data_IF_891276470969
#
_entry.id   IF_891276470969
#
_cell.length_a   1.000
_cell.length_b   1.000
_cell.length_c   1.000
_cell.angle_alpha   90.00
_cell.angle_beta   90.00
_cell.angle_gamma   90.00
#
_symmetry.space_group_name_H-M   'P 1'
#
loop_
_entity.id
_entity.type
_entity.pdbx_description
1 polymer ?
#
# COMPACT_ATOMS: atom_id res chain seq x y z
N UNK A 1 8.53 7.46 -20.84
CA UNK A 1 7.79 7.43 -20.07
C UNK A 1 8.77 7.04 -18.71
N UNK A 2 8.78 7.58 -17.57
CA UNK A 2 9.87 7.55 -16.59
C UNK A 2 9.02 6.27 -16.07
N UNK A 3 9.95 5.20 -15.77
CA UNK A 3 9.40 4.04 -14.65
C UNK A 3 9.31 4.13 -13.27
N UNK A 4 8.31 3.59 -12.39
CA UNK A 4 8.25 4.34 -10.86
C UNK A 4 9.36 3.44 -10.69
N UNK A 5 10.01 2.45 -11.12
CA UNK A 5 10.83 1.40 -10.81
C UNK A 5 12.11 2.70 -10.39
N UNK A 6 12.76 3.22 -11.57
CA UNK A 6 13.60 3.86 -11.57
C UNK A 6 13.72 4.51 -10.97
N UNK A 7 12.57 5.48 -10.55
CA UNK A 7 12.19 6.48 -10.18
C UNK A 7 12.55 6.13 -8.56
N UNK A 8 11.43 5.04 -7.96
CA UNK A 8 12.38 4.30 -6.95
C UNK A 8 13.41 4.46 -6.41
N UNK A 9 14.17 4.16 -7.35
CA UNK A 9 15.70 3.81 -7.43
C UNK A 9 16.36 5.19 -6.76
N UNK A 10 16.65 5.86 -7.80
CA UNK A 10 16.83 7.74 -7.37
C UNK A 10 16.44 7.79 -6.29
N UNK A 11 15.51 7.79 -5.88
CA UNK A 11 14.87 8.53 -5.00
C UNK A 11 15.66 7.83 -3.55
N UNK A 12 15.79 6.25 -3.45
CA UNK A 12 16.63 5.48 -2.42
C UNK A 12 17.87 5.97 -2.58
N UNK A 13 18.65 6.16 -3.47
CA UNK A 13 20.09 7.11 -3.14
C UNK A 13 20.45 8.20 -2.65
N UNK A 14 18.85 8.99 -2.24
CA UNK A 14 19.33 10.28 -1.14
C UNK A 14 18.60 10.11 -0.22
N UNK A 15 17.37 9.20 -0.68
CA UNK A 15 16.70 9.41 1.07
C UNK A 15 16.68 8.57 1.62
N UNK A 16 16.48 8.89 3.06
CA UNK A 16 16.39 8.54 4.80
C UNK A 16 15.71 7.34 4.50
N UNK A 17 16.10 6.71 5.61
CA UNK A 17 15.40 5.13 5.96
C UNK A 17 13.73 5.72 6.03
N UNK A 18 13.68 6.71 7.13
CA UNK A 18 11.86 7.87 7.34
C UNK A 18 12.08 8.00 5.87
N UNK A 19 12.00 8.42 5.21
CA UNK A 19 11.29 9.19 4.23
C UNK A 19 11.02 7.84 2.92
N UNK A 20 11.85 6.78 3.14
CA UNK A 20 11.39 5.49 2.21
C UNK A 20 10.24 4.47 3.11
N UNK A 21 10.81 4.64 4.87
CA UNK A 21 9.69 4.08 5.50
C UNK A 21 8.03 4.76 5.18
N UNK A 22 7.94 6.04 4.93
CA UNK A 22 7.06 6.45 4.90
C UNK A 22 6.35 6.82 3.14
N UNK A 23 7.20 6.60 2.00
CA UNK A 23 6.39 6.17 0.95
C UNK A 23 5.76 4.48 1.08
N UNK A 24 6.37 3.72 1.14
CA UNK A 24 5.86 2.80 1.58
C UNK A 24 4.62 2.69 2.01
N UNK A 25 4.49 3.18 3.45
CA UNK A 25 3.56 3.54 4.43
C UNK A 25 2.12 4.18 3.65
N UNK A 26 2.62 5.07 2.33
CA UNK A 26 1.67 5.58 1.74
C UNK A 26 1.21 4.58 1.00
N UNK A 27 1.49 4.38 -0.34
CA UNK A 27 0.88 3.11 -0.79
C UNK A 27 0.55 2.52 0.05
N UNK A 28 0.83 1.33 0.96
CA UNK A 28 -0.22 0.59 1.80
C UNK A 28 -1.18 1.04 1.91
N UNK A 29 -1.24 2.28 2.61
CA UNK A 29 -2.69 3.30 3.56
C UNK A 29 -3.83 3.57 2.02
N UNK A 30 -2.90 3.48 0.97
CA UNK A 30 -4.22 3.51 -0.77
C UNK A 30 -4.75 2.24 -0.71
N UNK A 31 -4.07 1.21 -0.10
CA UNK A 31 -4.71 0.15 -0.80
C UNK A 31 -5.48 -0.71 0.54
N UNK A 32 -5.58 -0.26 1.82
CA UNK A 32 -5.68 -0.80 3.17
C UNK A 32 -7.56 -0.96 3.05
N UNK A 33 -8.02 0.09 2.21
CA UNK A 33 -9.76 -0.27 2.37
C UNK A 33 -10.21 -1.24 1.24
N UNK A 34 -9.35 -1.52 0.21
CA UNK A 34 -9.61 -2.39 -0.53
C UNK A 34 -9.67 -3.99 0.42
N UNK A 35 -8.89 -4.02 1.14
CA UNK A 35 -8.27 -5.19 1.70
C UNK A 35 -9.48 -5.15 3.01
N UNK A 36 -9.66 -3.91 4.17
CA UNK A 36 -10.49 -4.10 5.23
C UNK A 36 -11.81 -3.91 4.40
N UNK A 37 -12.26 -3.50 3.45
CA UNK A 37 -13.82 -3.56 2.73
C UNK A 37 -14.31 -4.28 2.58
N UNK A 38 -13.41 -5.40 1.64
CA UNK A 38 -14.08 -6.55 0.74
C UNK A 38 -13.75 -7.70 1.76
N UNK A 39 -12.86 -7.74 3.15
CA UNK A 39 -12.59 -9.01 3.45
C UNK A 39 -13.24 -8.55 4.77
N UNK A 40 -14.01 -7.45 5.28
CA UNK A 40 -14.54 -7.14 6.74
C UNK A 40 -16.01 -7.81 5.95
N UNK A 41 -16.75 -7.79 4.91
CA UNK A 41 -17.79 -8.05 4.39
C UNK A 41 -18.20 -9.85 5.25
N UNK A 42 -17.00 -10.53 5.49
CA UNK A 42 -17.11 -11.48 6.19
C UNK A 42 -16.50 -11.68 7.65
N UNK A 43 -17.62 -11.68 8.86
CA UNK A 43 -17.29 -11.84 9.80
C UNK A 43 -16.14 -12.81 10.91
N UNK A 44 -16.21 -13.69 10.05
CA UNK A 44 -14.92 -15.05 9.95
C UNK A 44 -13.73 -14.75 9.91
N UNK A 45 -13.51 -13.46 9.39
CA UNK A 45 -11.78 -13.05 8.69
C UNK A 45 -11.92 -11.48 9.71
N UNK A 46 -12.64 -11.30 11.09
CA UNK A 46 -12.56 -10.28 11.55
C UNK A 46 -10.58 -9.78 12.28
N UNK A 47 -10.15 -10.94 12.74
CA UNK A 47 -8.88 -11.09 12.93
C UNK A 47 -8.11 -10.80 11.41
N UNK A 48 -7.97 -10.96 10.54
CA UNK A 48 -7.02 -10.35 9.53
C UNK A 48 -7.50 -9.44 8.90
N UNK A 49 -8.77 -8.40 8.85
CA UNK A 49 -9.27 -7.36 9.20
C UNK A 49 -8.52 -6.41 10.68
N UNK A 50 -8.39 -6.62 11.64
CA UNK A 50 -7.19 -6.26 12.53
C UNK A 50 -5.94 -6.48 12.23
N UNK A 51 -5.33 -7.50 11.41
CA UNK A 51 -4.06 -7.39 11.32
C UNK A 51 -3.65 -6.39 10.34
N UNK A 52 -4.95 -5.99 8.84
CA UNK A 52 -4.58 -5.03 8.52
C UNK A 52 -4.59 -3.57 9.14
N UNK A 53 -5.46 -3.39 10.04
CA UNK A 53 -5.82 -1.87 10.86
C UNK A 53 -4.11 -2.03 11.70
N UNK A 54 -3.71 -3.11 12.33
CA UNK A 54 -2.99 -2.68 13.42
C UNK A 54 -1.86 -2.69 12.17
N UNK A 55 -1.34 -3.11 11.22
CA UNK A 55 -0.24 -2.93 10.34
C UNK A 55 0.10 -1.36 9.57
N UNK A 56 -1.17 -0.90 9.52
CA UNK A 56 -1.12 0.31 8.76
C UNK A 56 -1.05 1.52 10.11
N UNK A 57 -1.52 1.17 11.36
CA UNK A 57 -1.21 2.09 11.90
C UNK A 57 0.60 2.12 12.76
N UNK A 58 1.05 0.87 12.59
CA UNK A 58 2.60 0.57 12.78
C UNK A 58 3.40 1.46 11.89
N UNK A 59 2.87 0.95 10.31
CA UNK A 59 3.81 1.75 9.35
C UNK A 59 3.77 2.94 9.04
N UNK A 60 3.02 3.67 10.05
CA UNK A 60 3.12 4.88 9.96
C UNK A 60 4.20 5.91 11.36
N UNK A 61 4.50 5.06 12.03
CA UNK A 61 5.44 5.03 13.17
C UNK A 61 6.57 5.16 12.97
N UNK A 62 7.46 5.84 13.39
CA UNK A 62 8.98 6.25 12.97
C UNK A 62 9.93 4.91 13.52
N UNK A 63 9.24 4.06 14.74
CA UNK A 63 10.14 3.43 15.49
C UNK A 63 9.30 2.31 16.45
N UNK A 64 8.43 1.44 15.67
CA UNK A 64 7.37 0.87 16.47
C UNK A 64 8.29 -0.47 17.33
N UNK A 65 7.92 -0.89 18.58
CA UNK A 65 8.51 -2.26 18.80
C UNK A 65 8.17 -3.45 18.64
N UNK A 66 7.81 -3.72 17.69
CA UNK A 66 7.16 -5.08 17.57
C UNK A 66 8.38 -5.88 15.86
N UNK A 67 7.67 -7.53 15.93
CA UNK A 67 7.98 -8.02 15.05
C UNK A 67 7.87 -7.78 13.14
N UNK A 68 8.57 -7.45 12.77
CA UNK A 68 8.13 -7.11 10.97
C UNK A 68 7.47 -7.98 10.46
N UNK A 69 8.94 -9.10 10.64
CA UNK A 69 8.48 -10.66 10.11
C UNK A 69 7.35 -11.47 10.97
N UNK A 70 7.05 -11.35 11.51
CA UNK A 70 5.83 -11.80 12.23
C UNK A 70 4.61 -11.46 11.69
N UNK A 71 4.32 -9.58 11.39
CA UNK A 71 3.54 -9.26 10.61
C UNK A 71 3.75 -9.96 9.42
N UNK A 72 4.66 -9.80 8.41
CA UNK A 72 4.78 -10.45 7.32
C UNK A 72 4.04 -11.41 7.34
N UNK A 73 4.79 -12.52 8.08
CA UNK A 73 4.63 -14.29 8.26
C UNK A 73 2.79 -14.32 7.83
N UNK A 74 2.26 -12.82 9.00
CA UNK A 74 0.94 -13.34 9.25
C UNK A 74 0.27 -12.66 7.73
N UNK A 75 0.58 -12.12 7.17
CA UNK A 75 0.51 -11.64 5.57
C UNK A 75 0.39 -12.78 4.36
N UNK A 76 1.37 -13.43 4.66
CA UNK A 76 1.70 -14.42 3.53
C UNK A 76 0.90 -15.83 4.27
N UNK A 77 0.46 -15.83 5.34
CA UNK A 77 -0.31 -16.98 5.72
C UNK A 77 -2.35 -16.77 5.69
N UNK A 78 -2.46 -15.42 5.12
CA UNK A 78 -3.77 -15.30 4.46
C UNK A 78 -3.85 -15.83 3.11
N UNK A 79 -5.35 -16.29 3.01
CA UNK A 79 -5.65 -16.85 1.90
C UNK A 79 -5.59 -16.54 1.08
N UNK A 80 -5.86 -15.04 0.60
CA UNK A 80 -5.10 -14.57 -0.40
C UNK A 80 -3.80 -14.31 -0.58
N UNK A 81 -2.94 -14.97 -0.05
CA UNK A 81 -1.18 -14.55 -0.34
C UNK A 81 -0.76 -16.21 -0.24
N UNK A 82 -1.76 -17.17 0.14
CA UNK A 82 -0.97 -18.55 0.71
C UNK A 82 -1.30 -19.91 -0.41
N UNK A 83 -2.63 -18.91 -1.44
CA UNK A 83 -3.09 -19.29 -3.16
C UNK A 83 -1.64 -19.83 -4.06
N UNK A 84 -1.90 -20.98 -4.85
CA UNK A 84 -1.01 -20.79 -5.84
C UNK A 84 -1.46 -19.91 -6.72
N UNK A 85 -2.96 -19.59 -6.49
CA UNK A 85 -3.63 -18.73 -7.73
C UNK A 85 -4.51 -17.31 -7.25
N UNK A 86 -4.31 -16.37 -8.07
CA UNK A 86 -5.14 -15.05 -7.64
C UNK A 86 -6.32 -15.39 -7.43
N UNK A 87 -7.19 -14.86 -6.30
CA UNK A 87 -8.30 -14.76 -5.79
C UNK A 87 -9.70 -14.40 -7.01
N UNK A 88 -10.80 -15.47 -7.34
CA UNK A 88 -11.21 -14.43 -9.04
C UNK A 88 -12.31 -13.37 -8.25
N UNK A 89 -12.66 -12.63 -8.66
CA UNK A 89 -13.69 -11.66 -8.78
C UNK A 89 -13.11 -10.46 -8.13
N UNK A 90 -13.54 -9.70 -6.60
CA UNK A 90 -13.45 -8.89 -5.91
C UNK A 90 -12.37 -9.00 -4.92
N UNK A 91 -12.16 -10.45 -4.79
CA UNK A 91 -11.19 -10.83 -3.94
C UNK A 91 -9.60 -10.50 -4.49
N UNK A 92 -9.43 -10.88 -6.00
CA UNK A 92 -8.34 -10.24 -6.77
C UNK A 92 -7.70 -8.96 -5.67
N UNK A 93 -8.85 -7.78 -5.63
CA UNK A 93 -8.29 -6.21 -5.47
C UNK A 93 -7.86 -6.66 -3.45
N UNK A 94 -8.58 -7.31 -3.05
CA UNK A 94 -7.67 -8.33 -1.62
C UNK A 94 -6.63 -8.59 -1.89
N UNK A 95 -6.51 -9.38 -2.83
CA UNK A 95 -4.63 -9.83 -2.94
C UNK A 95 -3.93 -8.86 -3.17
N UNK A 96 -4.00 -8.15 -4.28
CA UNK A 96 -2.74 -7.00 -4.07
C UNK A 96 -2.93 -6.31 -3.37
N UNK A 97 -4.06 -5.21 -2.53
CA UNK A 97 -3.75 -4.68 -1.05
C UNK A 97 -3.09 -6.22 -0.05
N UNK A 98 -3.36 -7.24 0.44
CA UNK A 98 -2.70 -8.08 1.20
C UNK A 98 -1.28 -8.10 0.94
N UNK A 99 -0.57 -8.07 -0.21
CA UNK A 99 0.73 -8.19 -0.71
C UNK A 99 1.13 -6.90 -0.89
N UNK A 100 0.26 -5.33 -1.22
CA UNK A 100 0.89 -4.63 -0.63
C UNK A 100 1.08 -3.93 0.84
N UNK A 101 0.61 -4.98 1.83
CA UNK A 101 0.57 -4.48 3.01
C UNK A 101 1.80 -5.78 3.54
N UNK A 102 1.84 -6.62 3.29
CA UNK A 102 3.01 -8.06 2.82
C UNK A 102 4.62 -7.37 3.26
N UNK A 103 4.87 -6.58 1.56
CA UNK A 103 5.60 -5.65 1.67
C UNK A 103 6.22 -4.89 1.99
N UNK A 104 5.17 -3.89 2.05
CA UNK A 104 5.40 -3.20 3.21
C UNK A 104 6.13 -3.59 4.87
N UNK A 105 5.66 -4.92 5.50
CA UNK A 105 6.24 -5.22 6.80
C UNK A 105 7.60 -5.63 6.15
N UNK A 106 7.63 -6.24 5.08
CA UNK A 106 9.31 -7.08 4.61
C UNK A 106 9.81 -5.45 4.79
N UNK A 107 9.54 -4.57 3.86
CA UNK A 107 10.47 -3.72 3.90
C UNK A 107 10.79 -3.24 5.25
N UNK A 108 10.39 -3.23 6.09
CA UNK A 108 10.35 -2.84 7.78
C UNK A 108 11.04 -3.19 8.13
N UNK A 109 11.27 -4.26 8.32
CA UNK A 109 12.21 -5.50 8.38
C UNK A 109 13.55 -5.48 7.84
N UNK A 110 13.40 -5.72 6.53
CA UNK A 110 14.40 -6.32 5.77
C UNK A 110 15.30 -4.87 5.03
N UNK A 111 14.99 -3.54 5.19
CA UNK A 111 15.22 -2.24 4.56
C UNK A 111 15.78 -2.41 2.84
N UNK A 112 15.07 -3.65 2.25
CA UNK A 112 15.09 -4.19 0.69
C UNK A 112 14.02 -3.08 -0.13
N UNK A 113 15.24 -2.57 -1.19
CA UNK A 113 14.56 -1.62 -2.19
C UNK A 113 13.51 -2.96 -2.95
N UNK A 114 13.93 -4.21 -2.88
CA UNK A 114 12.77 -4.94 -4.02
C UNK A 114 11.72 -4.76 -3.08
N UNK A 115 11.71 -4.68 -2.08
CA UNK A 115 10.26 -5.21 -1.23
C UNK A 115 9.35 -3.37 -1.30
N UNK A 116 9.92 -2.12 -1.66
CA UNK A 116 9.62 -1.04 -2.17
C UNK A 116 9.07 -1.51 -3.52
N UNK A 117 9.91 -1.55 -4.28
CA UNK A 117 9.35 -1.80 -5.97
C UNK A 117 8.04 -2.65 -5.82
N UNK A 118 8.27 -3.50 -5.01
CA UNK A 118 7.03 -4.88 -5.28
C UNK A 118 5.86 -4.30 -4.60
N UNK A 119 5.87 -3.40 -3.30
CA UNK A 119 4.44 -2.44 -2.43
C UNK A 119 4.18 -1.49 -3.02
N UNK A 120 4.85 -0.98 -4.27
CA UNK A 120 4.71 -0.21 -5.37
C UNK A 120 4.00 -0.55 -6.54
N UNK A 121 4.16 -1.65 -6.72
CA UNK A 121 3.73 -2.42 -8.75
C UNK A 121 2.42 -2.99 -7.83
N UNK A 122 2.04 -3.87 -6.75
CA UNK A 122 1.08 -4.07 -6.56
C UNK A 122 -0.54 -3.49 -6.02
N UNK A 123 0.11 -2.00 -6.07
CA UNK A 123 -0.38 -1.07 -5.77
C UNK A 123 -1.39 -0.26 -7.39
N UNK A 124 -0.13 -0.52 -8.00
CA UNK A 124 -0.61 0.07 -9.77
C UNK A 124 -1.02 -0.74 -10.53
N UNK A 125 -0.65 -2.34 -10.32
CA UNK A 125 -1.65 -3.48 -10.48
C UNK A 125 -2.93 -3.61 -10.41
N UNK A 126 -3.51 -3.04 -9.13
CA UNK A 126 -4.53 -3.41 -8.93
C UNK A 126 -5.21 -2.17 -9.02
N UNK A 127 -4.83 -0.86 -9.36
CA UNK A 127 -5.42 0.28 -10.22
C UNK A 127 -5.81 0.61 -11.65
N UNK A 128 -4.46 -0.70 -12.04
CA UNK A 128 -4.36 -0.79 -13.73
C UNK A 128 -6.26 -1.76 -13.76
N UNK A 129 -6.04 -3.14 -12.88
CA UNK A 129 -7.69 -4.11 -12.67
C UNK A 129 -8.61 -3.61 -12.25
N UNK A 130 -8.71 -2.59 -11.64
CA UNK A 130 -10.14 -1.51 -11.19
C UNK A 130 -10.32 -0.74 -12.32
N UNK A 131 -9.23 -0.22 -13.65
CA UNK A 131 -9.71 0.71 -14.44
C UNK A 131 -10.21 -0.16 -15.83
N UNK A 132 -9.71 -1.60 -15.81
CA UNK A 132 -10.48 -2.87 -16.81
C UNK A 132 -11.57 -3.19 -16.45
N UNK A 133 -12.06 -3.71 -15.05
CA UNK A 133 -13.38 -3.71 -14.61
C UNK A 133 -14.22 -2.66 -14.62
N UNK A 134 -13.79 -1.31 -14.37
CA UNK A 134 -15.08 -0.47 -14.52
C UNK A 134 -15.22 -0.07 -16.08
N UNK A 135 -14.39 -0.49 -16.75
CA UNK A 135 -14.16 0.19 -18.11
C UNK A 135 -14.91 1.43 -18.22
N UNK A 136 -14.97 2.83 -17.50
CA UNK A 136 -15.34 3.80 -17.40
C UNK A 136 -14.71 4.96 -18.00
N UNK A 137 -13.60 4.21 -19.09
CA UNK A 137 -12.07 5.20 -19.68
C UNK A 137 -11.32 6.48 -18.46
N UNK A 138 -11.80 5.97 -16.82
CA UNK A 138 -10.68 6.53 -16.22
C UNK A 138 -9.20 5.28 -16.05
N UNK A 139 -7.99 6.04 -16.23
CA UNK A 139 -7.12 5.56 -16.07
C UNK A 139 -6.41 5.84 -14.78
N UNK A 140 -7.07 5.16 -13.96
CA UNK A 140 -6.32 4.89 -12.49
C UNK A 140 -5.24 4.44 -11.91
N UNK A 141 -4.30 3.73 -12.88
CA UNK A 141 -2.87 3.38 -13.33
C UNK A 141 -1.76 4.62 -13.26
N UNK A 142 -2.67 5.88 -14.06
CA UNK A 142 -1.78 6.69 -14.35
C UNK A 142 -2.26 7.79 -13.05
N UNK A 143 -3.26 7.75 -12.50
CA UNK A 143 -3.32 8.56 -11.44
C UNK A 143 -3.00 7.88 -10.02
N UNK A 144 -2.59 6.63 -9.89
CA UNK A 144 -1.43 5.87 -9.19
C UNK A 144 -0.16 6.43 -9.12
N UNK A 145 0.05 5.88 -10.22
CA UNK A 145 1.41 6.42 -11.10
C UNK A 145 1.60 7.95 -10.47
N UNK A 146 0.79 8.82 -11.25
CA UNK A 146 1.19 10.29 -10.15
C UNK A 146 1.06 10.62 -8.77
N UNK A 147 0.51 9.97 -7.69
CA UNK A 147 0.34 9.76 -6.48
C UNK A 147 1.20 9.35 -6.05
N UNK A 148 1.83 8.61 -6.45
CA UNK A 148 3.44 7.67 -6.21
C UNK A 148 4.60 8.54 -6.08
N UNK A 149 4.93 9.24 -7.37
CA UNK A 149 5.40 10.41 -7.81
C UNK A 149 5.39 11.43 -7.07
N UNK A 150 4.55 12.12 -6.28
CA UNK A 150 3.87 13.35 -6.07
C UNK A 150 4.57 13.10 -4.62
N UNK A 151 4.33 12.12 -4.15
CA UNK A 151 4.71 11.63 -2.89
C UNK A 151 6.26 11.32 -2.95
N UNK A 152 6.87 10.85 -3.72
CA UNK A 152 8.50 10.95 -4.06
C UNK A 152 8.57 12.33 -4.10
N UNK A 153 7.89 13.12 -4.49
CA UNK A 153 8.81 14.49 -4.54
C UNK A 153 8.60 15.73 -3.59
N UNK A 154 7.17 14.66 -2.49
CA UNK A 154 7.10 15.85 -1.50
C UNK A 154 8.01 15.20 -0.32
N UNK A 155 8.19 13.94 -0.12
CA UNK A 155 9.39 13.24 0.31
C UNK A 155 10.84 13.75 0.72
N UNK A 156 11.28 14.02 -1.15
CA UNK A 156 12.29 14.61 -1.17
C UNK A 156 13.32 16.11 -0.62
N UNK A 157 11.68 16.43 -0.62
CA UNK A 157 11.60 17.94 -0.40
C UNK A 157 11.84 18.18 1.60
N UNK A 158 11.22 17.18 2.26
CA UNK A 158 11.32 17.27 3.21
C UNK A 158 12.69 17.08 4.00
N UNK A 159 12.98 18.04 5.08
CA UNK A 159 14.32 18.15 5.76
C UNK A 159 13.85 17.31 7.29
N UNK A 160 12.60 17.11 7.41
CA UNK A 160 11.99 15.96 8.44
C UNK A 160 10.57 15.20 8.30
N UNK A 161 11.20 13.66 7.82
CA UNK A 161 10.41 13.60 7.49
C UNK A 161 8.88 12.53 8.35
N UNK A 162 9.74 12.62 9.81
CA UNK A 162 9.04 12.32 10.88
C UNK A 162 8.16 13.89 11.68
N UNK A 163 7.76 14.47 10.89
CA UNK A 163 7.22 15.83 11.30
C UNK A 163 5.75 15.35 11.39
N UNK A 164 4.74 15.51 12.80
CA UNK A 164 3.91 15.03 12.92
C UNK A 164 2.70 15.16 12.23
N UNK A 165 2.79 17.35 11.69
CA UNK A 165 1.66 17.73 10.67
C UNK A 165 1.95 17.14 9.43
N UNK A 166 3.51 16.81 8.90
CA UNK A 166 3.39 15.75 7.65
C UNK A 166 2.90 14.74 7.16
N UNK A 167 3.16 13.86 8.58
CA UNK A 167 2.78 12.27 8.64
C UNK A 167 1.26 12.66 8.42
N UNK A 168 0.75 13.45 9.00
CA UNK A 168 -0.82 13.02 9.21
C UNK A 168 -1.66 13.86 8.03
N UNK A 169 -0.82 14.87 7.16
CA UNK A 169 -1.62 15.24 6.10
C UNK A 169 -1.20 14.39 4.87
N UNK A 170 0.08 13.22 4.70
CA UNK A 170 0.39 12.59 3.36
C UNK A 170 -0.63 10.99 4.06
N UNK A 171 -0.57 10.89 5.08
CA UNK A 171 -1.74 9.40 5.21
C UNK A 171 -3.27 10.05 5.81
N UNK A 172 -3.53 11.09 5.68
CA UNK A 172 -4.90 11.98 5.68
C UNK A 172 -5.26 11.44 3.70
N UNK A 173 -4.51 11.92 2.75
CA UNK A 173 -4.59 11.93 1.18
C UNK A 173 -5.03 10.98 0.97
N UNK A 174 -3.63 9.90 1.66
CA UNK A 174 -4.09 8.16 1.21
C UNK A 174 -5.25 7.60 1.76
N UNK A 175 -5.94 7.77 2.91
CA UNK A 175 -6.82 7.51 3.18
C UNK A 175 -7.89 8.19 2.33
N UNK A 176 -8.23 9.35 2.03
CA UNK A 176 -9.14 9.37 1.07
C UNK A 176 -9.53 8.90 -0.41
N UNK A 177 -7.71 8.98 -0.57
CA UNK A 177 -7.98 7.89 -2.22
C UNK A 177 -8.89 6.91 -1.96
N UNK A 178 -8.17 5.93 -0.91
CA UNK A 178 -8.48 4.62 -0.58
C UNK A 178 -9.96 4.31 -0.10
N UNK A 179 -10.41 5.10 0.63
CA UNK A 179 -12.05 5.50 0.42
C UNK A 179 -12.61 5.66 -1.21
N UNK A 180 -12.00 6.41 -1.89
CA UNK A 180 -13.24 6.68 -3.04
C UNK A 180 -12.32 5.63 -4.15
N UNK A 181 -11.67 5.09 -3.94
CA UNK A 181 -11.82 3.58 -4.66
C UNK A 181 -12.31 2.34 -4.38
N UNK A 182 -12.59 2.50 -2.53
CA UNK A 182 -13.43 1.35 -2.78
C UNK A 182 -15.13 1.49 -3.10
N UNK A 183 -15.18 3.05 -2.69
CA UNK A 183 -16.61 3.00 -3.14
C UNK A 183 -16.64 3.00 -4.72
N UNK A 184 -15.84 3.49 -5.37
CA UNK A 184 -15.79 3.43 -6.57
C UNK A 184 -16.37 1.67 -7.13
N UNK A 185 -15.45 0.86 -6.67
CA UNK A 185 -15.34 -0.31 -6.90
C UNK A 185 -16.68 -1.43 -6.54
N UNK A 186 -17.13 -0.94 -5.26
CA UNK A 186 -18.25 -1.31 -5.01
C UNK A 186 -19.60 -0.79 -5.08
N UNK A 187 -19.75 0.43 -5.95
CA UNK A 187 -20.71 0.93 -6.47
C UNK A 187 -21.18 0.78 -7.65
N UNK A 188 -20.37 -0.09 -8.52
CA UNK A 188 -20.56 -0.36 -9.68
C UNK A 188 -21.38 -1.61 -9.95
#
# INVERSE_FOLDING_TARGET
MVSIESTIREFSESASSGQMRIFVASCAERMAQLFTGLVGTNADRSQDVELAIRCMDLLWQSQPQISWDEIAESFSSLPELAGDEEPPGLLAYAYDAAATLYYAARYRETGNLVDVASCSNHALNSAEYISEELDDRVDRYEIELQNQMADIALLSRTGNPDEHEFIQSLRGRAREFARARLTELTSA
#
